data_IF_224876530303
#
_entry.id   IF_224876530303
#
_cell.length_a   1.000
_cell.length_b   1.000
_cell.length_c   1.000
_cell.angle_alpha   90.00
_cell.angle_beta   90.00
_cell.angle_gamma   90.00
#
_symmetry.space_group_name_H-M   'P 1'
#
loop_
_entity.id
_entity.type
_entity.pdbx_description
1 polymer ?
#
# COMPACT_ATOMS: atom_id res chain seq x y z
N UNK A 1 -1.79 22.36 -10.02
CA UNK A 1 -1.07 22.70 -8.30
C UNK A 1 -3.26 23.07 -8.00
N UNK A 2 -3.79 21.76 -7.48
CA UNK A 2 -4.93 22.02 -6.73
C UNK A 2 -4.73 21.06 -5.48
N UNK A 3 -6.18 21.82 -4.62
CA UNK A 3 -6.43 20.79 -3.46
C UNK A 3 -8.17 19.97 -3.66
N UNK A 4 -7.87 18.66 -3.56
CA UNK A 4 -8.98 17.85 -3.27
C UNK A 4 -9.18 17.85 -1.69
N UNK A 5 -9.98 17.95 -1.15
CA UNK A 5 -10.36 18.03 0.18
C UNK A 5 -11.91 17.43 0.28
N UNK A 6 -12.18 15.96 1.05
CA UNK A 6 -13.36 15.47 1.74
C UNK A 6 -13.26 15.46 3.15
N UNK A 7 -12.83 16.29 4.09
CA UNK A 7 -13.43 16.34 5.09
C UNK A 7 -15.10 16.83 5.53
N UNK A 8 -15.71 17.30 4.21
CA UNK A 8 -16.89 17.51 4.38
C UNK A 8 -18.03 16.14 3.63
N UNK A 9 -17.30 15.14 2.99
CA UNK A 9 -17.70 14.14 2.73
C UNK A 9 -18.41 13.05 4.11
N UNK A 10 -19.54 13.37 4.62
CA UNK A 10 -20.41 12.65 5.05
C UNK A 10 -20.97 11.15 4.39
N UNK A 11 -20.49 10.34 4.38
CA UNK A 11 -20.68 8.70 4.17
C UNK A 11 -22.41 8.61 4.90
N UNK A 12 -23.28 8.33 3.64
CA UNK A 12 -24.38 7.85 4.46
C UNK A 12 -23.67 6.17 5.06
N UNK A 13 -24.65 6.04 6.27
CA UNK A 13 -24.59 4.48 6.60
C UNK A 13 -24.68 2.96 5.83
N UNK A 14 -24.25 3.53 4.89
CA UNK A 14 -24.57 2.42 3.54
C UNK A 14 -22.83 2.42 3.06
N UNK A 15 -22.94 0.60 3.47
CA UNK A 15 -21.52 0.12 2.52
C UNK A 15 -20.90 0.41 0.84
N UNK A 16 -21.76 1.82 0.77
CA UNK A 16 -20.82 2.32 -0.61
C UNK A 16 -19.50 2.44 -0.85
N UNK A 17 -18.97 2.71 -2.09
CA UNK A 17 -17.44 2.70 -2.30
C UNK A 17 -17.17 4.41 -1.61
N UNK A 18 -16.29 3.82 -0.84
CA UNK A 18 -15.83 5.08 -0.33
C UNK A 18 -14.76 5.64 -0.21
N UNK A 19 -13.75 5.27 -1.30
CA UNK A 19 -12.72 5.86 -1.64
C UNK A 19 -12.86 7.27 -2.44
N UNK A 20 -11.83 7.61 -2.75
CA UNK A 20 -11.56 8.93 -2.15
C UNK A 20 -11.56 9.76 -3.58
N UNK A 21 -9.68 8.70 -4.43
CA UNK A 21 -9.81 9.38 -5.64
C UNK A 21 -9.85 7.58 -6.47
N UNK A 22 -10.99 7.14 -7.29
CA UNK A 22 -11.07 5.93 -7.60
C UNK A 22 -11.21 5.43 -8.92
N UNK A 23 -10.41 4.89 -9.69
CA UNK A 23 -10.19 4.45 -11.01
C UNK A 23 -10.49 2.50 -11.38
N UNK A 24 -11.48 2.03 -11.40
CA UNK A 24 -11.85 1.18 -11.85
C UNK A 24 -11.64 0.96 -13.46
N UNK A 25 -11.20 -0.17 -13.67
CA UNK A 25 -10.83 -0.62 -15.24
C UNK A 25 -10.69 0.55 -15.62
N UNK A 26 -10.08 1.27 -15.72
CA UNK A 26 -9.39 2.15 -16.78
C UNK A 26 -8.06 1.94 -17.10
N UNK A 27 -7.51 2.59 -18.28
CA UNK A 27 -6.14 2.76 -19.06
C UNK A 27 -5.62 3.90 -19.44
N UNK A 28 -4.53 3.64 -18.73
CA UNK A 28 -3.56 5.14 -18.98
C UNK A 28 -4.12 6.32 -18.19
N UNK A 29 -3.97 6.04 -16.93
CA UNK A 29 -4.39 7.01 -15.56
C UNK A 29 -3.44 7.97 -15.46
N UNK A 30 -3.46 9.01 -15.48
CA UNK A 30 -2.31 10.18 -14.79
C UNK A 30 -3.32 10.81 -13.51
N UNK A 31 -2.80 10.67 -12.82
CA UNK A 31 -2.83 11.48 -11.77
C UNK A 31 -1.57 12.16 -10.83
N UNK A 32 -1.54 13.79 -11.37
CA UNK A 32 -0.41 14.74 -11.02
C UNK A 32 -0.73 15.81 -10.48
N UNK A 33 0.23 16.20 -9.01
CA UNK A 33 0.57 17.76 -9.19
C UNK A 33 -0.49 18.43 -8.30
N UNK A 34 -1.44 17.31 -7.58
CA UNK A 34 -2.32 18.07 -6.53
C UNK A 34 -2.23 17.00 -5.22
N UNK A 35 -2.63 18.00 -4.22
CA UNK A 35 -2.95 17.39 -3.30
C UNK A 35 -4.25 16.99 -2.59
N UNK A 36 -4.50 15.49 -2.08
CA UNK A 36 -5.35 15.08 -1.42
C UNK A 36 -5.44 15.10 -0.13
N UNK A 37 -6.62 15.64 0.47
CA UNK A 37 -6.82 15.31 2.18
C UNK A 37 -8.27 15.37 2.79
N UNK A 38 -8.24 14.38 3.24
CA UNK A 38 -9.19 14.33 4.52
C UNK A 38 -10.24 13.41 3.47
N UNK A 39 -10.04 12.11 2.77
CA UNK A 39 -10.45 11.01 2.00
C UNK A 39 -11.51 10.53 3.11
N UNK A 40 -12.57 10.20 2.96
CA UNK A 40 -13.54 9.10 3.51
C UNK A 40 -12.89 7.79 3.95
N UNK A 41 -12.02 7.30 3.19
CA UNK A 41 -11.31 6.02 3.54
C UNK A 41 -9.71 6.04 2.88
N UNK A 42 -9.53 4.64 2.14
CA UNK A 42 -8.27 4.88 0.91
C UNK A 42 -8.50 5.86 0.02
N UNK A 43 -7.54 6.83 0.10
CA UNK A 43 -7.64 7.94 -0.54
C UNK A 43 -7.34 7.88 -2.16
N UNK A 44 -5.95 6.91 -2.97
CA UNK A 44 -5.82 6.86 -4.38
C UNK A 44 -5.98 5.59 -4.74
N UNK A 45 -6.89 5.04 -5.39
CA UNK A 45 -7.11 3.34 -5.62
C UNK A 45 -7.49 3.19 -6.84
N UNK A 46 -6.32 3.12 -8.00
CA UNK A 46 -6.43 2.45 -8.76
C UNK A 46 -6.63 0.74 -9.01
N UNK A 47 -7.95 0.45 -9.35
CA UNK A 47 -8.17 -0.85 -9.11
C UNK A 47 -8.53 -1.60 -10.48
N UNK A 48 -8.04 -2.62 -10.81
CA UNK A 48 -8.25 -3.59 -12.22
C UNK A 48 -7.55 -2.48 -13.42
N UNK A 49 -6.49 -1.26 -13.34
CA UNK A 49 -6.47 -0.55 -14.23
C UNK A 49 -5.21 -1.20 -15.30
N UNK A 50 -4.86 -0.63 -16.17
CA UNK A 50 -3.39 -0.60 -16.81
C UNK A 50 -2.70 0.61 -17.02
N UNK A 51 -1.17 0.60 -17.01
CA UNK A 51 -1.01 1.89 -17.34
C UNK A 51 -1.35 3.20 -16.78
N UNK A 52 -1.04 2.91 -15.44
CA UNK A 52 -1.22 3.83 -14.21
C UNK A 52 0.54 4.98 -13.94
N UNK A 53 0.28 6.10 -13.87
CA UNK A 53 1.04 7.10 -13.50
C UNK A 53 0.79 8.19 -12.21
N UNK A 54 0.71 8.10 -11.29
CA UNK A 54 0.73 8.73 -9.52
C UNK A 54 2.06 9.67 -9.85
N UNK A 55 2.00 10.74 -10.09
CA UNK A 55 3.43 11.40 -10.08
C UNK A 55 3.49 12.76 -9.30
N UNK A 56 3.80 13.33 -8.38
CA UNK A 56 4.54 15.35 -7.74
C UNK A 56 2.84 15.03 -6.74
N UNK A 57 1.89 14.17 -6.14
CA UNK A 57 0.96 14.12 -5.12
C UNK A 57 1.09 14.61 -4.31
N UNK A 58 0.34 14.95 -2.77
CA UNK A 58 0.96 15.38 -1.87
C UNK A 58 -0.91 14.65 -1.16
N UNK A 59 -0.51 13.14 -0.38
CA UNK A 59 -1.43 12.81 0.24
C UNK A 59 -1.55 12.83 1.25
N UNK A 60 -3.10 13.21 2.52
CA UNK A 60 -2.90 13.53 3.74
C UNK A 60 -4.16 12.78 4.53
N UNK A 61 -4.28 11.85 4.96
CA UNK A 61 -5.36 11.14 5.90
C UNK A 61 -4.99 11.48 7.36
N UNK A 62 -5.81 11.83 8.02
CA UNK A 62 -6.40 12.05 9.65
C UNK A 62 -7.36 10.86 9.49
N UNK A 63 -8.06 9.48 9.08
CA UNK A 63 -9.21 8.71 9.42
C UNK A 63 -8.90 7.33 9.92
N UNK A 64 -9.04 6.75 10.70
CA UNK A 64 -8.20 5.23 11.01
C UNK A 64 -8.30 4.14 9.33
N UNK A 65 -8.57 4.23 8.40
CA UNK A 65 -8.96 3.64 7.15
C UNK A 65 -8.34 4.73 6.01
N UNK A 66 -7.37 5.72 6.78
CA UNK A 66 -7.27 6.49 6.07
C UNK A 66 -5.92 6.23 5.08
N UNK A 67 -5.62 5.06 4.47
CA UNK A 67 -4.44 4.43 3.47
C UNK A 67 -4.25 5.70 2.40
N UNK A 68 -3.28 5.55 2.11
CA UNK A 68 -2.50 6.48 0.98
C UNK A 68 -2.84 6.12 -0.45
N UNK A 69 -2.24 5.39 -0.92
CA UNK A 69 -2.22 4.54 -2.31
C UNK A 69 -2.59 3.00 -2.34
N UNK A 70 -3.48 2.54 -2.97
CA UNK A 70 -4.01 1.19 -2.96
C UNK A 70 -3.91 1.09 -4.20
N UNK A 71 -2.90 0.07 -4.70
CA UNK A 71 -2.66 -0.28 -6.16
C UNK A 71 -3.14 -1.39 -5.78
N UNK A 72 -4.47 -1.99 -6.77
CA UNK A 72 -5.51 -3.14 -6.37
C UNK A 72 -5.53 -3.75 -7.55
N UNK A 73 -5.02 -4.72 -7.88
CA UNK A 73 -5.07 -5.64 -8.90
C UNK A 73 -4.85 -4.84 -10.34
N UNK A 74 -3.90 -4.08 -10.61
CA UNK A 74 -3.55 -3.37 -11.37
C UNK A 74 -2.24 -3.64 -12.42
N UNK A 75 -1.97 -3.53 -13.46
CA UNK A 75 -0.13 -3.69 -13.66
C UNK A 75 -0.33 -2.35 -14.76
N UNK A 76 1.38 -2.48 -14.60
CA UNK A 76 2.05 -1.23 -15.22
C UNK A 76 1.71 0.12 -14.66
N UNK A 77 1.76 0.00 -12.97
CA UNK A 77 1.76 1.35 -12.28
C UNK A 77 3.49 2.15 -11.24
N UNK A 78 3.05 3.11 -11.93
CA UNK A 78 4.34 3.97 -11.61
C UNK A 78 3.92 5.04 -10.55
N UNK A 79 4.24 4.92 -9.28
CA UNK A 79 4.06 6.06 -8.10
C UNK A 79 5.51 6.75 -8.26
N UNK A 80 5.44 7.83 -7.96
CA UNK A 80 6.55 8.25 -7.73
C UNK A 80 6.60 10.05 -7.55
N UNK A 81 7.88 10.79 -6.71
CA UNK A 81 7.45 12.47 -6.11
C UNK A 81 6.59 12.57 -5.57
N UNK A 82 5.86 11.42 -4.78
CA UNK A 82 4.89 11.85 -4.20
C UNK A 82 5.28 12.10 -2.43
N UNK A 83 4.46 12.71 -1.84
CA UNK A 83 4.70 12.75 -0.12
C UNK A 83 3.35 11.97 0.64
N UNK A 84 3.19 10.82 1.07
CA UNK A 84 2.10 10.28 1.70
C UNK A 84 2.36 11.00 3.03
N UNK A 85 1.42 11.15 3.67
CA UNK A 85 0.82 11.36 5.06
C UNK A 85 -0.54 10.55 5.21
N UNK A 86 -0.14 9.06 5.85
CA UNK A 86 -1.55 7.83 6.09
C UNK A 86 -2.30 7.72 7.23
N UNK A 87 -2.86 7.60 7.67
CA UNK A 87 -2.73 6.76 9.24
C UNK A 87 -3.48 5.30 8.97
N UNK A 88 -3.37 4.96 8.07
CA UNK A 88 -3.34 3.57 7.76
C UNK A 88 -2.25 3.33 6.77
N UNK A 89 -2.32 1.86 5.99
CA UNK A 89 -0.91 2.10 4.73
C UNK A 89 -0.78 2.64 3.94
N UNK A 90 0.41 3.16 3.60
CA UNK A 90 1.22 4.91 2.93
C UNK A 90 1.37 4.24 1.57
N UNK A 91 1.70 2.56 1.14
CA UNK A 91 1.23 2.37 -0.08
C UNK A 91 1.15 1.15 0.04
N UNK A 92 0.26 0.59 -0.80
CA UNK A 92 -0.64 -1.11 -0.44
C UNK A 92 -0.84 -1.72 -1.34
N UNK A 93 -0.50 -2.59 -1.93
CA UNK A 93 -0.54 -3.74 -3.15
C UNK A 93 -1.38 -4.70 -2.80
N UNK A 94 -2.57 -4.86 -3.14
CA UNK A 94 -3.42 -5.86 -2.78
C UNK A 94 -4.15 -6.97 -4.34
N UNK A 95 -4.26 -7.59 -4.37
CA UNK A 95 -4.92 -8.38 -5.21
C UNK A 95 -6.47 -9.01 -4.80
N UNK A 96 -7.58 -8.09 -5.07
CA UNK A 96 -8.90 -8.61 -4.45
C UNK A 96 -9.76 -8.14 -5.44
N UNK A 97 -11.40 -8.92 -4.47
CA UNK A 97 -12.67 -8.48 -4.95
C UNK A 97 -12.69 -7.38 -4.53
N UNK A 98 -13.43 -6.47 -5.41
CA UNK A 98 -13.49 -5.12 -4.71
C UNK A 98 -15.35 -5.05 -5.00
N UNK A 99 -16.05 -4.50 -3.92
CA UNK A 99 -17.58 -4.01 -4.30
C UNK A 99 -18.66 -5.79 -4.70
N UNK A 100 -17.83 -7.04 -4.42
CA UNK A 100 -18.50 -8.31 -5.10
C UNK A 100 -18.28 -8.54 -6.04
N UNK A 101 -17.67 -7.86 -6.81
CA UNK A 101 -16.75 -7.93 -8.34
C UNK A 101 -15.75 -8.80 -8.37
N UNK A 102 -16.01 -10.33 -8.51
CA UNK A 102 -15.10 -11.22 -8.59
C UNK A 102 -13.85 -10.71 -10.19
N UNK A 103 -14.69 -10.31 -11.22
CA UNK A 103 -13.74 -9.69 -12.19
C UNK A 103 -12.33 -8.69 -11.77
N UNK A 104 -12.47 -8.18 -10.80
CA UNK A 104 -11.45 -7.06 -9.71
C UNK A 104 -10.62 -7.70 -9.63
N UNK A 105 -10.62 -9.18 -9.37
CA UNK A 105 -8.89 -10.07 -8.80
C UNK A 105 -7.91 -10.63 -10.29
N UNK A 106 -7.23 -9.50 -10.22
CA UNK A 106 -6.35 -9.94 -11.45
C UNK A 106 -4.57 -9.90 -10.85
N UNK A 107 -3.94 -10.34 -11.07
CA UNK A 107 -2.23 -10.00 -11.24
C UNK A 107 -2.21 -8.76 -10.50
N UNK A 108 -1.38 -8.37 -9.98
CA UNK A 108 -0.31 -7.60 -10.04
C UNK A 108 0.90 -7.11 -10.12
N UNK A 109 1.46 -6.61 -11.50
CA UNK A 109 2.90 -6.85 -11.68
C UNK A 109 3.53 -5.72 -12.70
N UNK A 110 4.39 -5.56 -12.61
CA UNK A 110 5.17 -4.32 -13.21
C UNK A 110 4.67 -3.06 -12.63
N UNK A 111 5.18 -2.82 -11.22
CA UNK A 111 4.74 -2.05 -10.09
C UNK A 111 6.08 -0.99 -10.35
N UNK A 112 6.16 0.17 -10.62
CA UNK A 112 7.37 0.99 -10.02
C UNK A 112 7.13 1.63 -8.78
N UNK A 113 7.58 2.01 -7.62
CA UNK A 113 7.34 3.09 -6.76
C UNK A 113 8.57 3.95 -6.05
N UNK A 114 8.84 4.50 -6.63
CA UNK A 114 10.70 5.55 -5.91
C UNK A 114 10.27 6.89 -6.03
N UNK A 115 11.02 7.78 -5.31
CA UNK A 115 11.80 8.65 -4.94
C UNK A 115 10.19 9.37 -3.67
N UNK A 116 9.69 8.71 -3.30
CA UNK A 116 8.28 8.88 -2.50
C UNK A 116 9.17 9.38 -1.17
N UNK A 117 8.23 10.38 0.00
CA UNK A 117 8.23 10.37 1.24
C UNK A 117 7.32 9.55 1.98
N UNK A 118 7.07 8.85 2.54
CA UNK A 118 6.33 8.40 3.43
C UNK A 118 6.35 8.74 5.23
N UNK A 119 4.96 9.08 5.72
CA UNK A 119 5.10 9.27 6.54
C UNK A 119 3.49 8.41 7.36
N UNK A 120 3.62 7.35 8.00
CA UNK A 120 2.91 6.52 8.25
C UNK A 120 2.61 6.50 9.61
N UNK A 121 1.69 6.84 10.18
CA UNK A 121 0.43 7.48 11.31
C UNK A 121 -0.31 5.57 11.83
N UNK A 122 -0.30 5.49 12.96
CA UNK A 122 -1.26 4.78 13.54
C UNK A 122 -2.64 4.25 12.60
N UNK A 123 -3.05 3.40 12.53
CA UNK A 123 -2.79 1.76 12.30
C UNK A 123 -2.13 1.96 11.03
N UNK A 124 -1.04 1.29 11.00
CA UNK A 124 -0.69 0.91 9.65
C UNK A 124 1.06 0.80 9.03
N UNK A 125 1.22 0.32 7.84
CA UNK A 125 2.17 0.18 7.36
C UNK A 125 3.06 1.53 6.41
N UNK A 126 4.41 1.54 6.12
CA UNK A 126 4.32 2.16 5.03
C UNK A 126 4.56 1.68 3.62
N UNK A 127 5.05 0.56 4.17
CA UNK A 127 4.71 -0.04 2.52
C UNK A 127 4.22 -1.64 2.70
N UNK A 128 3.35 -2.16 2.28
CA UNK A 128 2.52 -3.23 2.50
C UNK A 128 1.78 -4.03 1.40
N UNK A 129 2.45 -4.99 1.36
CA UNK A 129 1.67 -6.14 0.14
C UNK A 129 0.53 -7.03 1.21
N UNK A 130 -0.45 -6.80 1.21
CA UNK A 130 -1.31 -7.52 2.26
C UNK A 130 -2.50 -6.80 2.26
N UNK A 131 -3.72 -7.17 2.97
CA UNK A 131 -3.54 -8.64 3.40
C UNK A 131 -3.99 -9.87 2.75
N UNK A 132 -4.82 -8.55 1.08
CA UNK A 132 -5.77 -9.67 0.39
C UNK A 132 -5.04 -9.46 -1.06
N UNK A 133 -3.91 -10.71 -0.49
CA UNK A 133 -3.19 -11.04 -2.04
C UNK A 133 -4.01 -12.45 -2.40
N UNK A 134 -4.80 -12.24 -3.93
CA UNK A 134 -5.78 -13.62 -4.32
C UNK A 134 -5.51 -13.97 -5.42
N UNK A 135 -3.75 -13.20 -5.75
CA UNK A 135 -3.60 -13.30 -7.58
C UNK A 135 -2.03 -13.29 -7.11
N UNK A 136 -1.55 -13.76 -8.31
CA UNK A 136 0.24 -13.31 -8.77
C UNK A 136 0.63 -12.07 -8.46
N UNK A 137 1.19 -11.84 -7.46
CA UNK A 137 2.18 -10.68 -6.98
C UNK A 137 3.44 -10.53 -7.73
N UNK A 138 3.75 -10.25 -8.53
CA UNK A 138 5.03 -9.91 -9.19
C UNK A 138 5.76 -9.31 -9.76
N UNK A 139 7.32 -9.16 -9.69
CA UNK A 139 7.86 -7.66 -10.82
C UNK A 139 7.77 -6.80 -10.19
N UNK A 140 7.66 -6.31 -8.67
CA UNK A 140 7.23 -5.13 -8.45
C UNK A 140 8.88 -4.47 -7.44
N UNK A 141 8.78 -3.04 -7.84
CA UNK A 141 10.49 -2.59 -7.22
C UNK A 141 9.97 -1.58 -6.70
N UNK A 142 10.27 -1.15 -5.28
CA UNK A 142 10.35 -0.08 -4.66
C UNK A 142 11.93 0.28 -4.32
N UNK A 143 12.13 2.04 -4.74
CA UNK A 143 13.76 2.47 -4.92
C UNK A 143 13.34 3.93 -4.38
N UNK A 144 14.76 3.97 -4.06
CA UNK A 144 14.96 5.40 -3.21
C UNK A 144 14.09 6.13 -2.91
N UNK A 145 13.17 5.46 -1.81
CA UNK A 145 12.25 6.27 -1.16
C UNK A 145 12.36 6.75 0.59
N UNK A 146 11.96 7.62 0.98
CA UNK A 146 12.42 7.85 2.23
C UNK A 146 11.04 7.55 3.53
N UNK A 147 11.30 6.27 4.15
CA UNK A 147 10.52 6.08 5.07
C UNK A 147 10.68 7.06 6.66
N UNK A 148 9.88 8.49 6.75
CA UNK A 148 10.38 9.53 7.53
C UNK A 148 10.10 9.36 9.15
N UNK A 149 8.57 8.36 9.18
CA UNK A 149 7.94 7.77 10.23
C UNK A 149 7.39 6.74 9.90
N UNK A 150 7.34 5.78 10.86
CA UNK A 150 6.20 4.42 10.44
C UNK A 150 5.85 4.33 12.03
N UNK A 151 4.20 4.15 12.12
CA UNK A 151 4.03 3.31 13.62
C UNK A 151 3.74 2.18 13.96
N UNK A 152 2.71 1.58 13.04
CA UNK A 152 2.56 0.59 13.85
C UNK A 152 1.28 0.24 13.43
N UNK A 153 0.55 -1.37 13.06
CA UNK A 153 -0.92 -1.92 12.64
C UNK A 153 -1.56 -2.50 14.21
N UNK A 154 -1.62 -1.71 15.04
CA UNK A 154 -1.87 -2.16 16.55
C UNK A 154 -1.52 -3.96 16.97
N UNK A 155 -2.47 -4.57 17.06
CA UNK A 155 -2.17 -6.10 17.72
C UNK A 155 -2.00 -6.84 16.27
N UNK A 156 -2.22 -6.57 15.34
CA UNK A 156 -1.84 -7.42 13.97
C UNK A 156 -0.49 -7.66 13.90
N UNK A 157 0.26 -6.77 13.95
CA UNK A 157 1.80 -6.37 14.32
C UNK A 157 1.93 -5.61 12.62
N UNK A 158 3.11 -4.52 12.46
CA UNK A 158 3.49 -4.06 10.88
C UNK A 158 4.77 -3.49 10.94
N UNK A 159 4.72 -2.97 10.05
CA UNK A 159 6.29 -2.76 9.88
C UNK A 159 6.73 -1.88 8.75
N UNK A 160 7.53 -1.05 8.49
CA UNK A 160 8.41 -0.32 7.95
C UNK A 160 8.15 -0.36 6.17
N UNK A 161 8.43 -2.22 6.34
CA UNK A 161 7.90 -2.72 5.06
C UNK A 161 7.89 -4.30 5.37
N UNK A 162 6.22 -4.20 5.16
CA UNK A 162 5.53 -5.41 5.07
C UNK A 162 5.26 -6.26 3.94
N UNK A 163 5.25 -7.81 3.84
CA UNK A 163 4.29 -8.60 3.28
C UNK A 163 3.85 -9.72 4.33
N UNK A 164 2.27 -9.58 3.84
CA UNK A 164 1.11 -9.91 4.75
C UNK A 164 0.19 -10.96 4.18
N UNK A 165 0.62 -12.26 3.48
CA UNK A 165 -0.24 -12.86 2.44
C UNK A 165 -1.15 -13.75 3.32
N UNK A 166 -2.41 -13.24 3.41
CA UNK A 166 -3.39 -13.97 4.04
C UNK A 166 -4.50 -14.95 3.15
N UNK A 167 -4.30 -14.70 1.72
CA UNK A 167 -5.20 -15.61 0.66
C UNK A 167 -4.08 -16.48 -0.08
N UNK A 168 -5.00 -17.01 -1.08
CA UNK A 168 -4.29 -17.97 -2.27
C UNK A 168 -3.03 -17.90 -3.11
N UNK A 169 -2.77 -16.41 -3.02
CA UNK A 169 -1.88 -15.76 -3.81
C UNK A 169 -0.45 -16.37 -4.01
N UNK A 170 0.48 -15.93 -4.74
CA UNK A 170 2.02 -16.21 -4.51
C UNK A 170 2.25 -14.98 -4.97
N UNK A 171 3.23 -14.39 -3.92
CA UNK A 171 4.12 -13.23 -3.77
C UNK A 171 5.96 -13.66 -4.22
N UNK A 172 6.05 -12.89 -5.12
CA UNK A 172 7.51 -13.44 -5.82
C UNK A 172 8.13 -12.22 -6.53
N UNK A 173 9.24 -12.00 -6.76
CA UNK A 173 9.92 -11.35 -7.57
C UNK A 173 9.73 -9.44 -6.82
N UNK A 174 10.48 -9.36 -5.72
CA UNK A 174 9.95 -8.17 -4.80
C UNK A 174 11.01 -7.35 -4.53
N UNK A 175 11.15 -6.70 -5.72
CA UNK A 175 13.04 -5.78 -4.83
C UNK A 175 12.63 -4.40 -3.94
N UNK A 176 13.22 -4.20 -3.00
CA UNK A 176 13.30 -3.18 -2.25
C UNK A 176 14.61 -2.30 -2.34
N UNK A 177 15.23 -1.75 -2.76
CA UNK A 177 16.15 -0.95 -3.22
C UNK A 177 16.53 0.65 -2.53
N UNK A 178 17.53 1.14 -1.84
CA UNK A 178 17.95 2.31 -1.35
C UNK A 178 16.53 2.93 -0.55
N UNK A 179 15.95 2.34 0.37
CA UNK A 179 15.41 2.83 1.54
C UNK A 179 15.68 2.92 2.70
N UNK A 180 15.70 4.41 2.87
CA UNK A 180 15.89 5.21 3.99
C UNK A 180 14.89 5.12 5.15
N UNK A 181 14.87 4.64 6.43
CA UNK A 181 14.04 4.46 7.67
C UNK A 181 14.47 5.25 8.60
N UNK A 182 13.99 7.17 8.50
CA UNK A 182 14.48 7.41 10.11
C UNK A 182 13.59 6.91 11.61
N UNK A 183 12.35 6.59 11.33
CA UNK A 183 12.16 5.80 12.37
C UNK A 183 10.48 5.39 12.03
N UNK A 184 10.83 3.73 12.45
CA UNK A 184 9.85 2.47 12.79
C UNK A 184 9.64 2.08 14.10
N UNK A 185 8.97 1.89 14.79
CA UNK A 185 8.64 2.00 16.04
C UNK A 185 8.25 0.39 16.52
N UNK A 186 8.15 -0.20 15.36
CA UNK A 186 7.45 -1.69 15.91
C UNK A 186 8.34 -2.62 15.20
N UNK A 187 8.61 -2.20 14.14
CA UNK A 187 9.74 -3.75 13.35
C UNK A 187 10.07 -2.93 11.81
N UNK A 188 11.32 -3.32 11.25
CA UNK A 188 11.75 -2.69 10.19
C UNK A 188 11.04 -3.83 8.98
N UNK A 189 11.06 -4.97 9.19
CA UNK A 189 10.17 -6.35 8.44
C UNK A 189 9.33 -6.79 8.89
N UNK A 190 8.28 -6.90 8.85
CA UNK A 190 7.34 -8.23 8.83
C UNK A 190 6.59 -8.91 7.40
N UNK A 191 7.37 -10.12 7.40
CA UNK A 191 6.77 -11.27 6.44
C UNK A 191 6.42 -12.22 6.76
N UNK A 192 4.69 -12.38 6.42
CA UNK A 192 4.14 -13.53 6.91
C UNK A 192 3.16 -13.97 5.92
N UNK A 193 3.31 -15.32 6.06
CA UNK A 193 1.93 -16.13 5.59
C UNK A 193 1.13 -16.56 6.78
N UNK A 194 -0.20 -15.63 7.03
CA UNK A 194 -1.40 -16.21 7.77
C UNK A 194 -2.83 -16.01 7.82
N UNK A 195 -3.66 -16.53 8.63
CA UNK A 195 -4.72 -16.82 8.63
C UNK A 195 -5.54 -15.61 9.50
N UNK A 196 -6.37 -14.52 9.04
CA UNK A 196 -6.62 -13.07 9.51
C UNK A 196 -7.88 -13.26 9.65
N UNK A 197 -8.71 -12.09 10.02
CA UNK A 197 -10.06 -11.56 9.69
C UNK A 197 -10.34 -11.63 7.96
N UNK A 198 -9.14 -10.82 7.23
CA UNK A 198 -9.43 -10.49 5.99
C UNK A 198 -9.59 -11.54 5.41
N UNK A 199 -8.74 -12.99 5.43
CA UNK A 199 -8.66 -14.26 4.69
C UNK A 199 -10.17 -14.41 4.01
N UNK A 200 -9.74 -14.64 3.00
CA UNK A 200 -11.33 -14.73 1.98
C UNK A 200 -10.81 -16.02 1.05
N UNK A 201 -9.93 -16.37 0.78
CA UNK A 201 -9.27 -17.54 0.16
C UNK A 201 -9.03 -18.67 1.29
N UNK A 202 -9.21 -19.86 1.56
CA UNK A 202 -8.39 -20.84 2.59
C UNK A 202 -7.25 -21.55 2.15
N UNK A 203 -6.92 -21.47 0.51
CA UNK A 203 -5.37 -21.46 0.06
C UNK A 203 -4.64 -21.12 0.82
N UNK A 204 -3.63 -21.59 0.71
CA UNK A 204 -2.06 -21.26 1.58
C UNK A 204 -1.79 -20.68 0.73
N UNK A 205 -1.76 -18.89 0.48
CA UNK A 205 -0.66 -18.42 -0.31
C UNK A 205 1.14 -18.74 0.05
N UNK A 206 1.55 -18.51 -1.59
CA UNK A 206 3.18 -18.30 -1.67
C UNK A 206 3.83 -17.22 -0.95
N UNK A 207 4.97 -16.97 -0.12
CA UNK A 207 5.93 -15.86 -0.52
C UNK A 207 7.47 -16.53 -0.29
N UNK A 208 7.95 -15.76 -1.84
CA UNK A 208 9.81 -16.36 -2.23
C UNK A 208 10.19 -15.01 -3.17
N UNK A 209 11.60 -15.41 -3.36
CA UNK A 209 12.41 -14.33 -4.02
C UNK A 209 12.03 -12.73 -3.93
N UNK A 210 12.64 -12.84 -2.27
CA UNK A 210 12.14 -11.06 -2.25
C UNK A 210 13.45 -10.26 -1.85
N UNK A 211 13.57 -9.85 -2.10
CA UNK A 211 15.15 -8.66 -2.44
C UNK A 211 15.13 -7.57 -1.59
N UNK A 212 16.58 -7.66 -0.87
CA UNK A 212 16.34 -6.03 0.03
C UNK A 212 18.15 -5.29 -0.58
N UNK A 213 17.75 -4.68 -1.05
CA UNK A 213 19.10 -4.05 -1.25
C UNK A 213 19.42 -2.87 -0.61
N UNK A 214 20.93 -2.36 0.18
CA UNK A 214 20.79 -1.00 0.50
C UNK A 214 19.65 -0.76 1.28
N UNK A 215 19.57 -0.91 2.41
CA UNK A 215 18.02 -1.00 3.41
C UNK A 215 18.64 -0.32 4.63
N UNK A 216 18.83 0.92 4.98
CA UNK A 216 19.13 1.96 5.61
C UNK A 216 18.35 2.45 6.74
N UNK A 217 18.34 2.01 8.08
CA UNK A 217 18.33 2.73 9.11
C UNK A 217 18.54 4.09 10.00
N UNK A 218 17.88 5.25 9.61
CA UNK A 218 18.90 6.68 10.09
C UNK A 218 18.89 6.70 12.11
N UNK A 219 17.83 6.21 12.78
CA UNK A 219 17.43 6.75 13.53
C UNK A 219 17.03 5.66 14.57
N UNK A 220 17.51 4.95 15.62
CA UNK A 220 17.31 4.66 17.30
C UNK A 220 17.02 3.07 16.66
N UNK A 221 16.83 2.35 18.08
CA UNK A 221 16.69 1.09 18.01
C UNK A 221 15.37 0.30 17.55
N UNK A 222 15.51 -0.31 16.35
CA UNK A 222 14.68 -1.08 15.62
C UNK A 222 14.42 -2.64 16.00
N UNK A 223 12.73 -2.44 16.97
CA UNK A 223 12.72 -3.72 17.05
C UNK A 223 13.15 -5.23 16.13
N UNK A 224 12.78 -6.50 16.86
CA UNK A 224 13.26 -7.37 15.89
C UNK A 224 12.36 -7.67 14.68
N UNK A 225 12.73 -7.76 13.79
CA UNK A 225 11.95 -8.11 12.60
C UNK A 225 11.45 -9.33 12.16
N UNK A 226 10.56 -9.94 11.77
CA UNK A 226 9.93 -11.33 11.60
C UNK A 226 9.63 -11.57 10.39
N UNK A 227 10.06 -12.66 9.77
CA UNK A 227 10.16 -13.29 8.59
C UNK A 227 9.21 -14.88 8.98
N UNK A 228 8.29 -15.37 8.56
CA UNK A 228 7.73 -16.71 8.78
C UNK A 228 6.52 -17.14 7.85
#
# INVERSE_FOLDING_TARGET
NGIINGACWHLPDSNADRFFIYAKWCNNVLLKGFTAVDGPSWHVVPAACDHVVIDDMNIMSRIVTGDGIDITSSQDVEVKNCFIRSTDDSICIKSQRLFEDPSTVRDVTKVRVHNNVIWNAEPGNAIELGYALQSEIHDLVFEDCDIIHCQYEGNMGGAALSIHQADGGHVHDIHYKNIRVEQAEQKLFDIKVLLCKYTEQLAKGEINDIYFDNIQVLNGDIPVSMIR
#
